data_IF_584594117017
#
_entry.id   IF_584594117017
#
_cell.length_a   1.000
_cell.length_b   1.000
_cell.length_c   1.000
_cell.angle_alpha   90.00
_cell.angle_beta   90.00
_cell.angle_gamma   90.00
#
_symmetry.space_group_name_H-M   'P 1'
#
loop_
_entity.id
_entity.type
_entity.pdbx_description
1 polymer ?
#
# COMPACT_ATOMS: atom_id res chain seq x y z
N UNK A 1 -15.49 -8.89 9.46
CA UNK A 1 -16.79 -8.87 10.69
C UNK A 1 -17.55 -10.14 10.64
N UNK A 2 -17.88 -10.93 9.60
CA UNK A 2 -18.46 -12.34 10.15
C UNK A 2 -17.58 -12.77 10.75
N UNK A 3 -16.10 -13.27 10.23
CA UNK A 3 -15.59 -14.32 11.11
C UNK A 3 -15.70 -13.71 13.29
N UNK A 4 -15.42 -12.23 13.52
CA UNK A 4 -15.44 -11.61 14.71
C UNK A 4 -16.93 -11.95 15.50
N UNK A 5 -17.90 -11.79 14.75
CA UNK A 5 -18.75 -12.21 15.48
C UNK A 5 -19.19 -13.60 15.34
N UNK A 6 -18.71 -14.56 14.60
CA UNK A 6 -18.51 -15.81 14.93
C UNK A 6 -17.52 -16.74 15.65
N UNK A 7 -16.98 -15.62 16.23
CA UNK A 7 -16.23 -15.96 17.71
C UNK A 7 -16.20 -14.89 18.47
N UNK A 8 -17.25 -14.14 18.63
CA UNK A 8 -17.55 -13.43 19.94
C UNK A 8 -18.72 -14.15 20.24
N UNK A 9 -19.63 -14.62 19.19
CA UNK A 9 -20.82 -15.23 20.00
C UNK A 9 -20.64 -16.62 20.45
N UNK A 10 -19.72 -17.54 20.15
CA UNK A 10 -19.52 -18.89 20.89
C UNK A 10 -19.17 -18.79 22.52
N UNK A 11 -17.96 -17.47 22.28
CA UNK A 11 -17.22 -17.37 23.40
C UNK A 11 -18.53 -16.68 24.28
N UNK A 12 -19.35 -15.66 24.30
CA UNK A 12 -20.33 -14.78 24.93
C UNK A 12 -21.32 -16.08 25.16
N UNK A 13 -21.16 -17.36 24.58
CA UNK A 13 -22.47 -18.32 24.94
C UNK A 13 -21.39 -19.57 25.79
N UNK A 14 -20.15 -19.75 25.67
CA UNK A 14 -19.59 -20.13 26.51
C UNK A 14 -19.24 -19.79 28.00
N UNK A 15 -19.41 -18.44 28.09
CA UNK A 15 -19.36 -18.04 29.12
C UNK A 15 -20.77 -17.78 29.79
N UNK A 16 -21.81 -17.74 29.15
CA UNK A 16 -23.29 -18.18 29.97
C UNK A 16 -23.75 -19.49 30.02
N UNK A 17 -23.13 -20.31 29.59
CA UNK A 17 -23.44 -21.67 29.75
C UNK A 17 -22.00 -22.19 31.23
N UNK A 18 -21.13 -21.41 30.99
CA UNK A 18 -20.30 -21.76 32.24
C UNK A 18 -20.84 -21.31 33.71
N UNK A 19 -21.76 -20.10 33.24
CA UNK A 19 -21.97 -19.26 34.48
C UNK A 19 -23.21 -19.90 34.71
N UNK A 20 -24.21 -20.10 33.93
CA UNK A 20 -24.90 -21.44 34.51
C UNK A 20 -25.12 -22.53 34.92
N UNK A 21 -23.79 -23.07 34.18
CA UNK A 21 -23.18 -24.89 35.30
C UNK A 21 -23.11 -23.93 36.93
N UNK A 22 -21.76 -23.22 36.81
CA UNK A 22 -21.50 -22.14 37.92
C UNK A 22 -22.90 -22.34 39.08
N UNK A 23 -24.03 -21.75 38.74
CA UNK A 23 -25.32 -21.71 39.66
C UNK A 23 -25.81 -23.05 40.16
N UNK A 24 -26.51 -23.70 39.15
CA UNK A 24 -26.69 -25.24 39.42
C UNK A 24 -26.00 -26.24 40.19
N UNK A 25 -24.68 -26.05 39.69
CA UNK A 25 -24.02 -27.06 40.49
C UNK A 25 -23.27 -26.45 41.99
N UNK A 26 -23.74 -25.44 42.10
CA UNK A 26 -24.03 -24.77 43.64
C UNK A 26 -25.39 -25.03 44.58
N UNK A 27 -26.51 -25.20 43.64
CA UNK A 27 -27.53 -25.76 44.24
C UNK A 27 -27.46 -27.17 44.65
N UNK A 28 -26.48 -27.86 44.06
CA UNK A 28 -26.39 -29.41 44.77
C UNK A 28 -26.99 -30.29 43.66
N UNK A 29 -27.25 -29.48 42.44
CA UNK A 29 -28.21 -30.79 41.51
C UNK A 29 -26.84 -31.60 40.53
N UNK A 30 -26.96 -32.81 40.27
CA UNK A 30 -25.75 -33.45 39.61
C UNK A 30 -26.40 -33.34 37.92
N UNK A 31 -25.82 -32.87 37.27
CA UNK A 31 -26.07 -32.22 35.83
C UNK A 31 -25.37 -33.08 35.01
N UNK A 32 -25.92 -34.16 34.33
CA UNK A 32 -24.86 -34.35 33.20
C UNK A 32 -24.35 -33.51 31.66
N UNK A 33 -24.55 -32.10 32.50
CA UNK A 33 -23.96 -31.14 31.85
C UNK A 33 -22.52 -30.70 32.24
N UNK A 34 -21.82 -30.98 33.03
CA UNK A 34 -20.19 -31.20 33.37
C UNK A 34 -19.28 -31.44 32.20
N UNK A 35 -19.36 -32.44 31.60
CA UNK A 35 -18.57 -33.05 30.52
C UNK A 35 -19.13 -32.12 29.39
N UNK A 36 -19.99 -31.63 28.85
CA UNK A 36 -20.48 -30.90 27.73
C UNK A 36 -20.20 -29.25 27.68
N UNK A 37 -20.61 -28.77 28.96
CA UNK A 37 -20.05 -27.02 29.36
C UNK A 37 -18.43 -26.99 28.92
N UNK A 38 -17.75 -27.90 29.98
CA UNK A 38 -16.39 -27.71 29.58
C UNK A 38 -15.37 -27.89 28.32
N UNK A 39 -16.36 -29.26 27.69
CA UNK A 39 -16.28 -28.81 26.53
C UNK A 39 -16.41 -27.68 25.18
N UNK A 40 -17.45 -27.19 26.06
CA UNK A 40 -18.02 -26.09 24.99
C UNK A 40 -16.73 -25.03 25.30
N UNK A 41 -16.75 -25.34 26.01
CA UNK A 41 -15.58 -23.27 26.64
C UNK A 41 -13.87 -23.89 26.13
N UNK A 42 -13.77 -24.71 25.38
CA UNK A 42 -12.32 -24.90 25.45
C UNK A 42 -12.27 -25.04 23.81
N UNK A 43 -13.46 -25.17 22.97
CA UNK A 43 -14.19 -25.00 21.99
C UNK A 43 -13.91 -23.36 21.62
N UNK A 44 -14.66 -22.84 22.07
CA UNK A 44 -14.70 -21.28 22.01
C UNK A 44 -13.46 -20.15 22.34
N UNK A 45 -12.57 -20.87 23.50
CA UNK A 45 -11.48 -20.37 23.95
C UNK A 45 -10.85 -20.79 21.95
N UNK A 46 -10.18 -21.89 21.83
CA UNK A 46 -9.55 -22.11 20.43
C UNK A 46 -10.12 -20.70 19.28
N UNK A 47 -11.74 -20.74 19.37
CA UNK A 47 -11.76 -20.27 18.20
C UNK A 47 -11.78 -18.57 17.96
N UNK A 48 -11.54 -17.74 19.49
CA UNK A 48 -11.29 -17.05 20.18
C UNK A 48 -10.10 -16.58 19.86
N UNK A 49 -9.48 -17.94 20.17
CA UNK A 49 -7.77 -17.80 19.77
C UNK A 49 -7.56 -17.37 17.94
N UNK A 50 -7.91 -18.18 17.77
CA UNK A 50 -7.77 -18.40 16.11
C UNK A 50 -8.59 -16.82 15.48
N UNK A 51 -9.30 -16.37 16.11
CA UNK A 51 -9.96 -15.54 15.47
C UNK A 51 -9.15 -14.02 15.85
N UNK A 52 -8.46 -14.08 17.08
CA UNK A 52 -7.14 -12.92 17.18
C UNK A 52 -6.06 -13.32 16.31
N UNK A 53 -5.66 -14.25 15.96
CA UNK A 53 -4.69 -14.82 15.13
C UNK A 53 -5.06 -14.08 13.66
N UNK A 54 -5.76 -14.47 13.31
CA UNK A 54 -6.24 -13.99 11.76
C UNK A 54 -6.48 -12.39 11.85
N UNK A 55 -7.01 -11.98 13.06
CA UNK A 55 -7.25 -10.31 13.23
C UNK A 55 -5.93 -9.73 12.66
N UNK A 56 -5.05 -10.34 13.73
CA UNK A 56 -3.70 -9.92 14.21
C UNK A 56 -2.81 -9.83 12.64
N UNK A 57 -3.02 -10.90 12.00
CA UNK A 57 -2.10 -11.30 11.10
C UNK A 57 -2.59 -9.88 9.35
N UNK A 58 -3.84 -10.27 9.46
CA UNK A 58 -4.41 -8.74 8.42
C UNK A 58 -4.43 -7.51 8.75
N UNK A 59 -4.19 -7.04 10.24
CA UNK A 59 -3.29 -5.97 10.99
C UNK A 59 -2.04 -5.21 10.20
N UNK A 60 -1.07 -6.56 11.03
CA UNK A 60 0.27 -6.48 10.21
C UNK A 60 0.39 -6.28 8.57
N UNK A 61 -0.08 -6.93 7.96
CA UNK A 61 -0.29 -7.09 6.86
C UNK A 61 -1.18 -5.47 6.09
N UNK A 62 -1.58 -4.87 6.69
CA UNK A 62 -2.37 -3.70 6.41
C UNK A 62 -1.19 -2.10 6.68
N UNK A 63 -0.45 -2.47 7.63
CA UNK A 63 1.03 -1.45 8.33
C UNK A 63 1.69 -1.74 7.19
N UNK A 64 2.10 -3.13 6.54
CA UNK A 64 3.21 -3.59 6.01
C UNK A 64 2.88 -2.72 4.37
N UNK A 65 1.60 -2.84 3.94
CA UNK A 65 1.11 -1.90 2.99
C UNK A 65 1.09 -0.74 2.69
N UNK A 66 1.24 0.11 4.18
CA UNK A 66 0.80 1.59 4.02
C UNK A 66 2.41 1.95 4.16
N UNK A 67 3.66 1.54 4.51
CA UNK A 67 4.76 1.36 4.78
C UNK A 67 5.36 1.30 3.16
N UNK A 68 4.85 0.46 2.22
CA UNK A 68 5.02 0.05 0.82
C UNK A 68 4.94 1.29 0.01
N UNK A 69 3.42 1.39 0.71
CA UNK A 69 2.79 3.29 -0.58
C UNK A 69 4.02 4.34 0.14
N UNK A 70 4.23 4.66 0.80
CA UNK A 70 5.36 5.40 1.58
C UNK A 70 6.58 5.34 0.91
N UNK A 71 7.11 4.31 1.04
CA UNK A 71 8.15 3.79 0.39
C UNK A 71 8.38 3.94 -1.14
N UNK A 72 6.99 3.52 -2.24
CA UNK A 72 7.18 3.86 -3.57
C UNK A 72 7.18 5.52 -4.00
N UNK A 73 6.24 6.07 -2.89
CA UNK A 73 5.91 7.44 -3.20
C UNK A 73 7.48 8.40 -3.38
N UNK A 74 8.26 8.08 -1.66
CA UNK A 74 9.29 8.42 -2.05
C UNK A 74 10.14 8.02 -2.64
N UNK A 75 10.32 6.69 -3.62
CA UNK A 75 10.87 6.51 -4.90
C UNK A 75 10.86 7.35 -6.17
N UNK A 76 9.32 7.50 -5.71
CA UNK A 76 8.98 8.25 -7.21
C UNK A 76 9.35 9.41 -6.80
N UNK A 77 9.36 10.30 -5.73
CA UNK A 77 9.83 11.69 -5.89
C UNK A 77 11.30 12.07 -6.06
N UNK A 78 11.92 11.22 -5.90
CA UNK A 78 13.76 10.86 -6.39
C UNK A 78 13.89 10.56 -7.60
N UNK A 79 13.00 9.84 -8.25
CA UNK A 79 13.51 9.86 -9.44
C UNK A 79 12.54 11.02 -10.32
N UNK A 80 11.80 11.36 -9.89
CA UNK A 80 11.20 12.57 -10.64
C UNK A 80 12.41 13.72 -10.83
N UNK A 81 12.87 14.16 -9.48
CA UNK A 81 13.61 15.29 -9.53
C UNK A 81 14.84 15.31 -10.16
N UNK A 82 15.83 13.91 -10.18
CA UNK A 82 16.57 13.27 -10.82
C UNK A 82 16.38 13.65 -12.55
N UNK A 83 15.20 13.05 -12.72
CA UNK A 83 15.00 13.25 -14.36
C UNK A 83 14.81 14.59 -14.79
N UNK A 84 13.39 15.74 -13.86
CA UNK A 84 13.83 16.85 -13.90
C UNK A 84 15.57 18.23 -13.82
N UNK A 85 16.08 17.00 -12.96
CA UNK A 85 17.49 17.91 -12.91
C UNK A 85 18.33 17.38 -14.84
N UNK A 86 17.77 15.89 -14.99
CA UNK A 86 18.80 15.99 -16.37
C UNK A 86 17.70 16.38 -17.43
N UNK A 87 16.74 16.67 -17.23
CA UNK A 87 15.92 17.56 -18.48
C UNK A 87 16.38 18.69 -18.40
N UNK A 88 16.77 19.38 -17.08
CA UNK A 88 17.52 20.93 -17.37
C UNK A 88 18.57 20.65 -17.80
N UNK A 89 19.78 20.01 -17.77
CA UNK A 89 21.19 19.84 -18.26
C UNK A 89 21.30 19.27 -19.65
N UNK A 90 20.00 18.26 -20.38
CA UNK A 90 19.48 18.34 -21.65
C UNK A 90 18.89 20.25 -22.53
N UNK A 91 18.31 20.51 -21.59
CA UNK A 91 18.01 21.91 -22.35
C UNK A 91 19.02 22.85 -22.32
N UNK A 92 19.96 22.98 -21.05
CA UNK A 92 21.28 23.79 -21.10
C UNK A 92 22.50 23.33 -22.55
N UNK A 93 22.31 22.16 -22.69
CA UNK A 93 22.93 22.13 -23.83
C UNK A 93 22.17 21.78 -25.37
N UNK A 94 21.10 22.19 -25.28
CA UNK A 94 20.39 22.43 -26.69
C UNK A 94 20.55 23.66 -26.87
N UNK A 95 20.53 24.60 -25.64
CA UNK A 95 20.56 26.12 -26.21
C UNK A 95 21.79 26.67 -26.16
N UNK A 96 23.58 25.75 -26.06
CA UNK A 96 24.36 26.39 -26.16
C UNK A 96 24.71 25.72 -27.95
N UNK A 97 23.99 24.88 -28.45
CA UNK A 97 24.58 23.19 -29.32
C UNK A 97 23.86 24.82 -30.62
N UNK A 98 22.34 24.56 -29.93
CA UNK A 98 21.47 25.33 -31.22
C UNK A 98 20.92 26.83 -30.76
N UNK A 99 21.77 27.74 -30.58
CA UNK A 99 21.21 29.05 -29.86
C UNK A 99 20.49 30.08 -30.68
N UNK A 100 20.12 29.46 -32.06
CA UNK A 100 18.96 30.42 -32.97
C UNK A 100 17.60 29.43 -32.80
N UNK A 101 17.26 28.59 -32.03
CA UNK A 101 15.91 28.12 -31.68
C UNK A 101 15.71 28.74 -30.41
N UNK A 102 14.75 29.20 -30.46
CA UNK A 102 14.23 29.99 -29.30
C UNK A 102 14.75 29.18 -28.01
N UNK A 103 15.40 29.83 -26.63
CA UNK A 103 16.06 29.21 -25.74
C UNK A 103 14.51 29.62 -24.74
N UNK A 104 13.36 29.94 -25.04
CA UNK A 104 12.19 30.07 -24.71
C UNK A 104 11.09 28.94 -24.66
N UNK A 105 11.88 28.09 -25.86
CA UNK A 105 10.99 27.05 -26.22
C UNK A 105 11.76 25.57 -25.97
N UNK A 106 13.15 25.79 -25.57
CA UNK A 106 13.85 24.46 -24.88
C UNK A 106 13.81 24.20 -22.98
N UNK A 107 13.17 25.84 -22.80
CA UNK A 107 13.38 26.01 -21.36
C UNK A 107 11.77 25.54 -21.01
N UNK A 108 10.59 25.11 -21.48
CA UNK A 108 9.42 24.23 -21.23
C UNK A 108 9.51 22.76 -21.39
N UNK A 109 10.67 22.44 -22.10
CA UNK A 109 11.07 20.65 -22.03
C UNK A 109 10.64 20.14 -20.49
N UNK A 110 9.42 19.20 -20.21
CA UNK A 110 9.11 18.72 -19.76
C UNK A 110 10.28 17.52 -19.86
N UNK A 111 10.51 16.14 -18.45
CA UNK A 111 11.07 15.24 -18.85
C UNK A 111 10.21 14.10 -20.01
N UNK A 112 8.81 14.11 -20.27
CA UNK A 112 8.09 12.95 -20.78
C UNK A 112 8.21 14.00 -22.34
N UNK A 113 8.15 14.93 -22.62
CA UNK A 113 8.74 15.39 -23.91
C UNK A 113 9.83 15.48 -24.62
N UNK A 114 10.68 15.01 -24.00
CA UNK A 114 12.27 14.87 -23.89
C UNK A 114 12.54 13.77 -25.21
N UNK A 115 11.91 13.09 -25.50
CA UNK A 115 11.81 12.04 -26.87
C UNK A 115 11.49 12.74 -28.28
N UNK A 116 10.55 13.50 -27.74
CA UNK A 116 9.42 14.13 -28.99
C UNK A 116 10.54 14.90 -30.02
N UNK A 117 11.40 16.04 -29.04
CA UNK A 117 12.08 16.72 -29.70
C UNK A 117 13.63 16.10 -30.44
N UNK A 118 14.13 15.10 -30.32
CA UNK A 118 14.65 14.50 -31.15
C UNK A 118 14.08 13.55 -32.30
N UNK A 119 12.79 14.02 -31.91
CA UNK A 119 11.97 13.81 -33.64
C UNK A 119 11.65 15.20 -34.34
N UNK A 120 11.36 16.01 -33.78
CA UNK A 120 11.38 16.92 -33.93
C UNK A 120 12.66 17.82 -34.66
N UNK A 121 13.52 17.42 -34.10
CA UNK A 121 14.70 17.68 -34.65
C UNK A 121 15.97 17.30 -34.57
N UNK A 122 15.89 16.25 -35.47
CA UNK A 122 16.51 14.90 -36.39
C UNK A 122 18.10 15.02 -35.97
N UNK A 123 18.41 16.11 -36.26
CA UNK A 123 20.28 16.99 -36.11
C UNK A 123 20.64 16.60 -34.71
N UNK A 124 19.70 16.38 -33.71
CA UNK A 124 19.97 16.26 -32.51
C UNK A 124 20.69 15.01 -32.24
N UNK A 125 19.90 13.61 -33.37
CA UNK A 125 19.98 12.11 -33.13
C UNK A 125 21.66 11.80 -33.44
N UNK A 126 22.00 13.05 -34.00
CA UNK A 126 23.72 12.88 -34.06
C UNK A 126 24.62 13.13 -33.09
N UNK A 127 24.08 13.77 -32.15
CA UNK A 127 24.78 14.12 -30.76
C UNK A 127 24.48 12.68 -29.96
N UNK A 128 25.92 12.18 -29.64
CA UNK A 128 25.86 10.85 -28.84
C UNK A 128 25.80 11.22 -26.80
N UNK A 129 25.76 12.75 -26.86
CA UNK A 129 25.77 13.13 -25.43
C UNK A 129 23.79 13.60 -25.38
N UNK A 130 23.24 14.18 -25.97
CA UNK A 130 22.24 14.46 -26.01
C UNK A 130 20.84 12.92 -26.11
N UNK A 131 21.92 12.37 -26.72
CA UNK A 131 20.93 10.62 -26.91
C UNK A 131 20.78 10.29 -25.91
N UNK A 132 22.25 10.04 -24.89
CA UNK A 132 22.70 9.52 -23.69
C UNK A 132 21.75 10.11 -22.69
N UNK A 133 21.09 11.51 -22.79
CA UNK A 133 20.60 12.15 -22.01
C UNK A 133 19.38 11.54 -21.86
N UNK A 134 18.53 11.86 -23.06
CA UNK A 134 17.21 11.42 -23.94
C UNK A 134 16.96 9.99 -22.77
N UNK A 135 17.69 8.87 -22.86
CA UNK A 135 17.89 7.88 -23.04
C UNK A 135 17.79 7.56 -21.04
N UNK A 136 18.50 8.23 -20.19
CA UNK A 136 18.53 8.31 -19.37
C UNK A 136 17.33 8.91 -18.88
N UNK A 137 16.96 9.94 -19.32
CA UNK A 137 15.34 10.37 -18.44
C UNK A 137 14.14 9.45 -19.22
N UNK A 138 14.28 9.32 -20.12
CA UNK A 138 13.63 8.13 -20.03
C UNK A 138 13.62 6.52 -19.15
N UNK A 139 14.83 6.25 -19.06
CA UNK A 139 14.60 4.91 -18.15
C UNK A 139 14.08 5.67 -16.60
N UNK A 140 14.54 6.72 -16.11
CA UNK A 140 13.88 7.53 -15.08
C UNK A 140 11.99 7.47 -15.02
N UNK A 141 12.21 8.08 -15.84
CA UNK A 141 10.31 8.00 -16.60
C UNK A 141 9.68 6.90 -16.09
N UNK A 142 10.58 5.63 -16.95
CA UNK A 142 9.61 4.41 -16.67
C UNK A 142 9.65 3.88 -15.38
N UNK A 143 10.95 4.15 -14.82
CA UNK A 143 10.80 3.75 -12.93
C UNK A 143 9.94 4.60 -12.41
N UNK A 144 9.80 5.79 -12.87
CA UNK A 144 8.28 6.91 -11.71
C UNK A 144 7.42 5.59 -12.51
N UNK A 145 7.13 5.78 -13.51
CA UNK A 145 5.57 4.66 -13.83
C UNK A 145 5.32 3.08 -13.54
N UNK A 146 6.47 2.95 -13.12
CA UNK A 146 6.58 0.95 -12.42
C UNK A 146 6.44 1.88 -11.18
N UNK A 147 6.90 2.38 -10.04
CA UNK A 147 6.39 2.99 -8.64
C UNK A 147 4.86 3.64 -8.68
N UNK A 148 4.47 4.47 -9.73
CA UNK A 148 3.08 4.70 -9.63
C UNK A 148 1.78 3.24 -9.87
N UNK A 149 2.52 2.39 -10.85
CA UNK A 149 1.74 1.19 -10.82
C UNK A 149 1.79 0.14 -9.80
N UNK A 150 2.86 0.33 -9.07
CA UNK A 150 3.16 -0.43 -7.78
C UNK A 150 2.66 0.29 -6.57
N UNK A 151 1.93 1.55 -6.73
CA UNK A 151 1.44 2.48 -5.49
C UNK A 151 -0.27 1.78 -5.62
N UNK A 152 -0.51 1.90 -7.03
CA UNK A 152 -2.17 1.72 -7.34
C UNK A 152 -2.49 0.35 -6.80
N UNK A 153 -1.45 -1.13 -7.26
CA UNK A 153 -1.51 -2.41 -6.86
C UNK A 153 -1.84 -2.66 -5.24
N UNK A 154 -0.69 -1.54 -4.30
CA UNK A 154 -0.92 -1.36 -3.28
C UNK A 154 -1.89 -0.94 -2.32
N UNK A 155 -2.51 0.70 -2.99
CA UNK A 155 -4.06 0.87 -2.73
C UNK A 155 -4.95 0.01 -2.77
N UNK A 156 -4.87 -0.68 -4.28
CA UNK A 156 -5.85 -1.41 -4.49
C UNK A 156 -5.83 -2.84 -3.30
N UNK A 157 -4.79 -3.67 -3.24
CA UNK A 157 -4.98 -4.23 -1.99
C UNK A 157 -5.06 -4.35 -0.76
N UNK A 158 -4.92 -2.79 -0.14
CA UNK A 158 -5.19 -2.09 1.06
C UNK A 158 -7.06 -1.52 0.87
N UNK A 159 -7.48 -1.27 -0.15
CA UNK A 159 -8.93 -1.21 -0.64
C UNK A 159 -10.16 -2.35 -0.38
N UNK A 160 -9.19 -3.66 -1.15
CA UNK A 160 -9.77 -4.59 -1.06
C UNK A 160 -10.19 -5.03 0.36
N UNK A 161 -8.94 -5.11 1.37
CA UNK A 161 -8.80 -5.33 2.92
C UNK A 161 -9.94 -4.07 3.51
N UNK A 162 -10.03 -3.78 3.10
CA UNK A 162 -10.44 -2.04 3.84
C UNK A 162 -12.00 -1.90 4.00
N UNK A 163 -12.56 -2.91 3.62
CA UNK A 163 -14.20 -3.13 3.66
C UNK A 163 -14.91 -3.57 5.13
N UNK A 164 -13.70 -2.99 6.02
CA UNK A 164 -14.38 -2.80 7.45
C UNK A 164 -14.24 -1.27 7.73
N UNK A 165 -15.41 -0.79 8.02
CA UNK A 165 -15.72 0.91 8.05
C UNK A 165 -14.65 1.00 9.73
N UNK A 166 -14.81 0.52 10.74
CA UNK A 166 -14.30 0.77 12.37
C UNK A 166 -13.03 0.72 12.75
N UNK A 167 -12.29 0.46 12.21
CA UNK A 167 -10.40 0.25 11.65
C UNK A 167 -9.81 1.75 11.47
N UNK A 168 -10.70 2.37 10.75
CA UNK A 168 -10.01 3.39 10.06
C UNK A 168 -10.70 4.89 11.01
N UNK A 169 -11.22 4.52 11.96
CA UNK A 169 -11.40 5.84 12.77
C UNK A 169 -9.93 6.38 13.59
N UNK A 170 -9.25 4.62 13.46
CA UNK A 170 -8.08 4.95 14.54
C UNK A 170 -6.49 5.30 14.15
N UNK A 171 -6.72 4.48 12.46
CA UNK A 171 -5.40 4.53 12.13
C UNK A 171 -5.05 5.85 10.73
N UNK A 172 -5.97 6.21 10.39
CA UNK A 172 -5.72 7.62 9.91
C UNK A 172 -5.22 8.69 10.18
N UNK A 173 -4.13 9.01 10.35
CA UNK A 173 -3.55 10.25 10.74
C UNK A 173 -4.61 11.42 10.49
N UNK A 174 -5.41 11.98 11.46
CA UNK A 174 -6.20 13.05 10.68
C UNK A 174 -5.42 14.65 10.68
N UNK A 175 -5.82 15.24 9.40
CA UNK A 175 -5.22 16.06 8.98
C UNK A 175 -4.75 17.34 10.36
#
# INVERSE_FOLDING_TARGET
>A
MLFLWIAIFPAVLAVLFYAIYRVFKNDGVETAYDAGASVFTVIAIIIVALGFLVSSGSWYAQIDNFENIKKFEKIEAINRTKAEALTAEFTRHLAETYPKHEKDIFGKISPEQAALYLVKYPELKASETLMNLVERINELQSAVYDQRVATEEALQRTRVRLRNPWLFRFMIPKE
#
